data_IF_608422668592
#
_entry.id   IF_608422668592
#
_cell.length_a   1.000
_cell.length_b   1.000
_cell.length_c   1.000
_cell.angle_alpha   90.00
_cell.angle_beta   90.00
_cell.angle_gamma   90.00
#
_symmetry.space_group_name_H-M   'P 1'
#
loop_
_entity.id
_entity.type
_entity.pdbx_description
1 polymer ?
#
# COMPACT_ATOMS: atom_id res chain seq x y z
N UNK A 1 -4.22 4.52 6.96
CA UNK A 1 -2.89 3.91 6.06
C UNK A 1 -2.57 2.40 6.70
N UNK A 2 -3.34 2.01 8.20
CA UNK A 2 -3.13 0.73 8.70
C UNK A 2 -3.94 -0.04 7.70
N UNK A 3 -5.46 0.14 7.94
CA UNK A 3 -6.42 -0.18 7.21
C UNK A 3 -6.06 -0.48 5.68
N UNK A 4 -5.89 1.31 5.02
CA UNK A 4 -5.00 0.43 3.94
C UNK A 4 -4.02 -0.65 3.39
N UNK A 5 -3.03 -1.34 4.89
CA UNK A 5 -2.21 -2.22 4.00
C UNK A 5 -3.37 -3.62 4.59
N UNK A 6 -4.49 -3.65 5.33
CA UNK A 6 -4.84 -4.78 5.19
C UNK A 6 -5.69 -4.81 4.25
N UNK A 7 -6.42 -3.94 3.68
CA UNK A 7 -7.66 -4.17 2.10
C UNK A 7 -6.63 -4.24 1.08
N UNK A 8 -5.23 -3.57 1.07
CA UNK A 8 -4.27 -4.25 -0.33
C UNK A 8 -3.90 -5.39 0.14
N UNK A 9 -3.41 -5.63 0.99
CA UNK A 9 -2.73 -8.12 1.37
C UNK A 9 -3.96 -8.44 0.76
N UNK A 10 -5.28 -7.89 0.61
CA UNK A 10 -6.70 -8.74 0.49
C UNK A 10 -7.12 -8.62 -0.34
N UNK A 11 -6.40 -7.57 -1.37
CA UNK A 11 -7.08 -7.03 -2.78
C UNK A 11 -6.01 -8.12 -3.65
N UNK A 12 -4.60 -7.82 -3.11
CA UNK A 12 -3.84 -8.15 -4.05
C UNK A 12 -2.92 -9.56 -4.07
N UNK A 13 -3.21 -10.50 -2.36
CA UNK A 13 -2.78 -11.60 -2.47
C UNK A 13 -3.68 -12.70 -2.79
N UNK A 14 -3.71 -13.73 -2.82
CA UNK A 14 -4.34 -15.07 -3.27
C UNK A 14 -5.78 -15.05 -2.30
N UNK A 15 -6.71 -15.81 -3.42
CA UNK A 15 -8.19 -16.07 -3.35
C UNK A 15 -8.14 -16.85 -2.36
N UNK A 16 -8.40 -16.47 -0.74
CA UNK A 16 -8.62 -17.34 0.47
C UNK A 16 -9.99 -17.95 0.35
N UNK A 17 -10.51 -18.63 -0.68
CA UNK A 17 -11.62 -19.22 -1.11
C UNK A 17 -11.19 -20.65 -0.56
N UNK A 18 -11.78 -21.88 -0.10
CA UNK A 18 -11.59 -23.01 -0.07
C UNK A 18 -12.92 -23.89 -0.33
N UNK A 19 -13.31 -23.93 -2.04
CA UNK A 19 -14.60 -24.38 -2.48
C UNK A 19 -14.78 -25.67 -1.92
N UNK A 20 -14.21 -26.77 -1.18
CA UNK A 20 -14.50 -28.19 -0.46
C UNK A 20 -14.42 -27.60 0.59
N UNK A 21 -14.56 -26.82 1.55
CA UNK A 21 -14.90 -26.54 2.96
C UNK A 21 -16.32 -26.60 3.59
N UNK A 22 -16.58 -26.93 4.34
CA UNK A 22 -17.83 -27.41 4.72
C UNK A 22 -18.09 -26.22 6.00
N UNK A 23 -17.63 -25.25 5.90
CA UNK A 23 -18.26 -24.25 6.42
C UNK A 23 -18.27 -23.21 4.99
N UNK A 24 -19.93 -22.48 4.93
CA UNK A 24 -20.12 -21.55 3.87
C UNK A 24 -19.45 -20.59 3.47
N UNK A 25 -18.93 -19.99 4.95
CA UNK A 25 -18.11 -18.70 4.55
C UNK A 25 -16.91 -18.78 3.99
N UNK A 26 -16.11 -20.20 4.20
CA UNK A 26 -14.62 -20.33 3.96
C UNK A 26 -14.68 -20.45 2.48
N UNK A 27 -15.85 -20.93 2.07
CA UNK A 27 -16.02 -20.99 0.79
C UNK A 27 -16.27 -20.12 -0.43
N UNK A 28 -16.73 -18.69 0.07
CA UNK A 28 -16.67 -17.42 -0.77
C UNK A 28 -15.27 -16.88 -0.96
N UNK A 29 -15.05 -15.87 -2.22
CA UNK A 29 -13.93 -15.44 -2.76
C UNK A 29 -13.53 -14.61 -1.96
N UNK A 30 -12.49 -14.27 -1.56
CA UNK A 30 -11.90 -13.05 -0.95
C UNK A 30 -11.43 -11.81 -1.99
N UNK A 31 -11.81 -11.92 -3.59
CA UNK A 31 -11.33 -11.02 -4.41
C UNK A 31 -12.09 -9.92 -4.77
N UNK A 32 -11.70 -8.69 -4.40
CA UNK A 32 -12.26 -7.47 -4.40
C UNK A 32 -12.42 -7.24 -6.13
N UNK A 33 -13.58 -6.44 -6.65
CA UNK A 33 -13.35 -5.72 -8.27
C UNK A 33 -12.99 -4.49 -7.94
N UNK A 34 -12.92 -3.78 -6.52
CA UNK A 34 -11.77 -2.45 -6.86
C UNK A 34 -11.40 -2.01 -5.72
N UNK A 35 -10.37 -1.06 -5.27
CA UNK A 35 -9.77 -0.73 -4.05
C UNK A 35 -9.84 -0.01 -3.89
N UNK A 36 -9.93 1.05 -3.17
CA UNK A 36 -9.56 2.52 -2.45
C UNK A 36 -8.63 2.50 -1.26
N UNK A 37 -7.46 3.20 -1.16
CA UNK A 37 -6.45 2.87 -0.67
C UNK A 37 -5.98 4.34 -0.19
N UNK A 38 -5.68 5.19 1.19
CA UNK A 38 -5.69 6.44 1.61
C UNK A 38 -3.98 5.93 2.49
N UNK A 39 -2.90 6.49 1.92
CA UNK A 39 -2.06 6.65 2.74
C UNK A 39 -1.13 5.58 2.87
N UNK A 40 -1.32 4.28 2.13
CA UNK A 40 -0.52 3.12 2.46
C UNK A 40 1.24 2.90 1.97
N UNK A 41 1.71 2.35 2.84
CA UNK A 41 3.06 1.92 2.50
C UNK A 41 3.21 1.06 1.63
N UNK A 42 3.87 1.45 0.47
CA UNK A 42 3.99 0.00 -0.34
C UNK A 42 4.64 -1.00 0.07
N UNK A 43 5.68 -0.49 0.82
CA UNK A 43 6.89 -1.60 1.34
C UNK A 43 7.61 -1.31 3.10
N UNK A 44 7.46 -2.43 3.85
CA UNK A 44 7.93 -2.00 5.16
C UNK A 44 9.70 -2.87 4.98
N UNK A 45 9.99 -2.60 3.96
CA UNK A 45 11.42 -2.62 3.50
C UNK A 45 12.21 -1.48 4.10
N UNK A 46 13.15 -1.16 5.42
CA UNK A 46 13.29 0.05 5.68
C UNK A 46 14.58 0.84 5.20
N UNK A 47 15.19 -0.50 4.68
CA UNK A 47 16.49 -0.15 3.38
C UNK A 47 15.99 0.81 2.74
N UNK A 48 14.88 0.42 1.45
CA UNK A 48 13.83 1.17 1.05
C UNK A 48 13.50 2.42 1.12
N UNK A 49 12.80 2.53 2.49
CA UNK A 49 12.56 3.89 2.77
C UNK A 49 13.53 4.90 3.65
N UNK A 50 14.65 4.45 3.00
CA UNK A 50 16.61 5.35 3.54
C UNK A 50 16.54 6.02 2.41
N UNK A 51 16.36 4.96 1.47
CA UNK A 51 16.51 5.71 -0.24
C UNK A 51 15.27 6.22 -1.06
N UNK A 52 14.57 6.18 -0.44
CA UNK A 52 12.90 6.99 -1.35
C UNK A 52 12.10 7.89 -0.46
N UNK A 53 12.70 7.81 1.37
CA UNK A 53 11.45 8.59 1.87
C UNK A 53 12.48 9.90 2.33
N UNK A 54 12.27 10.86 1.94
CA UNK A 54 12.98 11.98 2.44
C UNK A 54 12.73 12.05 4.14
N UNK A 55 14.44 12.45 4.14
CA UNK A 55 14.22 13.09 6.10
C UNK A 55 13.92 11.64 6.75
N UNK A 56 13.99 10.30 6.52
CA UNK A 56 13.46 8.90 7.04
C UNK A 56 15.01 8.71 7.47
N UNK A 57 15.29 8.28 8.14
CA UNK A 57 16.59 7.44 8.98
C UNK A 57 16.02 6.36 9.82
N UNK A 58 16.69 5.45 10.22
CA UNK A 58 16.23 3.58 10.46
C UNK A 58 16.28 3.98 12.11
N UNK A 59 17.03 4.65 12.85
CA UNK A 59 16.77 5.33 14.05
C UNK A 59 15.45 5.81 14.22
N UNK A 60 14.44 5.98 13.67
CA UNK A 60 13.00 6.17 13.92
C UNK A 60 12.31 5.23 13.92
N UNK A 61 13.41 4.01 13.72
CA UNK A 61 12.27 2.54 14.08
C UNK A 61 13.30 1.93 15.06
N UNK A 62 14.33 2.60 15.60
CA UNK A 62 15.64 1.73 16.66
C UNK A 62 14.32 1.92 17.75
N UNK A 63 14.75 0.21 18.61
CA UNK A 63 13.53 -0.50 19.74
C UNK A 63 12.20 -1.00 19.52
N UNK A 64 11.55 -1.12 18.03
CA UNK A 64 10.75 -1.48 17.67
C UNK A 64 11.54 -2.84 17.14
N UNK A 65 12.96 -3.09 17.00
CA UNK A 65 13.06 -4.52 16.49
C UNK A 65 13.30 -5.64 17.39
N UNK A 66 12.87 -6.74 17.28
CA UNK A 66 12.52 -7.46 18.18
C UNK A 66 13.88 -8.14 17.70
N UNK A 67 15.06 -8.08 18.80
CA UNK A 67 16.21 -9.01 18.91
C UNK A 67 16.26 -10.97 18.43
N UNK A 68 14.97 -10.88 18.74
CA UNK A 68 13.86 -12.19 18.66
C UNK A 68 14.68 -13.11 17.29
N UNK A 69 14.09 -12.64 15.98
CA UNK A 69 14.61 -12.61 14.93
C UNK A 69 15.85 -12.49 14.17
N UNK A 70 16.55 -13.79 13.67
CA UNK A 70 17.75 -13.95 12.14
C UNK A 70 17.39 -12.78 11.37
N UNK A 71 18.21 -11.79 10.94
CA UNK A 71 18.38 -11.23 9.82
C UNK A 71 17.25 -11.70 8.45
N UNK A 72 17.84 -12.76 8.77
CA UNK A 72 17.13 -13.61 7.27
C UNK A 72 15.26 -13.71 7.72
N UNK A 73 14.88 -14.17 9.25
CA UNK A 73 13.71 -14.29 8.95
C UNK A 73 13.39 -12.94 9.50
N UNK A 74 13.90 -11.99 9.70
CA UNK A 74 13.20 -10.52 9.53
C UNK A 74 13.08 -9.94 8.07
N UNK A 75 13.78 -10.33 7.14
CA UNK A 75 13.96 -9.93 5.87
C UNK A 75 12.78 -10.65 5.16
N UNK A 76 12.59 -12.16 5.55
CA UNK A 76 11.61 -12.67 4.82
C UNK A 76 9.76 -12.38 5.64
N UNK A 77 9.79 -11.80 6.61
CA UNK A 77 8.87 -11.09 7.25
C UNK A 77 8.60 -10.27 6.54
N UNK A 78 9.28 -8.88 6.45
CA UNK A 78 9.05 -7.72 5.66
C UNK A 78 8.72 -7.75 4.41
N UNK A 79 9.38 -8.85 3.59
CA UNK A 79 8.95 -8.87 2.34
C UNK A 79 7.88 -9.29 2.12
N UNK A 80 7.10 -10.15 3.19
CA UNK A 80 5.46 -11.19 3.35
C UNK A 80 4.49 -9.93 3.48
N UNK A 81 4.56 -9.15 4.55
CA UNK A 81 3.90 -8.00 5.13
C UNK A 81 4.18 -6.86 3.87
N UNK A 82 5.09 -7.02 2.89
CA UNK A 82 5.32 -5.65 2.06
C UNK A 82 4.27 -6.17 0.82
N UNK A 83 2.93 -4.71 0.92
CA UNK A 83 1.87 -5.10 0.19
C UNK A 83 2.80 -5.07 -1.77
N UNK A 84 3.42 -4.14 -2.43
CA UNK A 84 4.31 -4.24 -3.68
C UNK A 84 4.44 -5.47 -3.79
N UNK A 85 4.76 -6.51 -2.90
CA UNK A 85 5.14 -7.58 -3.17
C UNK A 85 4.29 -9.02 -4.28
N UNK A 86 3.10 -8.41 -3.52
CA UNK A 86 1.89 -8.85 -4.12
C UNK A 86 0.83 -8.73 -5.02
N UNK A 87 1.54 -7.67 -5.96
CA UNK A 87 0.95 -7.21 -6.75
C UNK A 87 1.10 -7.96 -8.33
N UNK A 88 -0.02 -8.82 -8.66
CA UNK A 88 -0.09 -9.78 -10.02
C UNK A 88 -1.30 -8.89 -11.02
N UNK A 89 -0.54 -9.69 -12.28
CA UNK A 89 -1.88 -9.26 -13.21
C UNK A 89 -2.69 -9.75 -13.00
N UNK A 90 -4.10 -9.25 -13.15
CA UNK A 90 -5.61 -9.25 -12.74
C UNK A 90 -6.16 -8.56 -11.73
N UNK A 91 -5.24 -8.26 -10.82
CA UNK A 91 -5.48 -7.64 -9.40
C UNK A 91 -6.81 -6.48 -9.80
N UNK A 92 -7.44 -6.23 -8.87
CA UNK A 92 -8.46 -5.41 -8.99
C UNK A 92 -8.00 -3.64 -8.95
N UNK A 93 -8.92 -2.91 -9.89
CA UNK A 93 -8.82 -1.66 -10.19
C UNK A 93 -8.39 -0.93 -8.80
N UNK A 94 -7.29 0.07 -8.88
CA UNK A 94 -6.80 0.42 -7.42
C UNK A 94 -7.12 2.15 -7.61
N UNK A 95 -7.65 2.82 -6.59
CA UNK A 95 -7.22 4.21 -6.27
C UNK A 95 -6.62 4.05 -5.20
N UNK A 96 -5.51 5.43 -5.16
CA UNK A 96 -4.65 5.63 -4.07
C UNK A 96 -4.28 7.09 -3.88
N UNK A 97 -4.50 7.87 -2.64
CA UNK A 97 -4.92 9.14 -2.14
C UNK A 97 -3.65 9.27 -1.01
N UNK A 98 -2.76 10.76 -1.28
CA UNK A 98 -1.97 10.99 -0.24
C UNK A 98 -2.08 12.14 -0.09
N UNK A 99 -1.75 12.72 0.92
CA UNK A 99 -2.27 14.07 1.27
C UNK A 99 -0.76 15.18 1.44
N UNK A 100 0.08 14.08 0.27
CA UNK A 100 1.45 15.81 0.30
C UNK A 100 1.73 15.57 -1.51
N UNK A 101 2.32 16.49 -2.17
CA UNK A 101 2.85 16.18 -3.45
C UNK A 101 4.67 15.65 -3.21
N UNK A 102 4.74 15.12 -4.48
CA UNK A 102 6.46 15.02 -4.28
C UNK A 102 7.55 15.71 -3.62
N UNK A 103 6.84 17.28 -4.14
CA UNK A 103 8.25 18.40 -4.20
C UNK A 103 7.79 18.58 -2.68
N UNK A 104 6.95 18.12 -1.81
CA UNK A 104 6.52 19.07 -0.33
C UNK A 104 7.38 19.43 0.54
N UNK A 105 7.59 19.90 0.66
CA UNK A 105 8.91 20.43 2.21
C UNK A 105 8.40 19.67 3.52
N UNK A 106 9.50 18.66 3.74
CA UNK A 106 9.47 18.58 4.91
C UNK A 106 9.40 19.07 6.18
N UNK A 107 8.86 18.49 6.73
CA UNK A 107 8.16 19.60 8.62
C UNK A 107 9.38 19.52 9.36
N UNK A 108 9.44 20.45 9.96
CA UNK A 108 10.70 20.68 10.84
C UNK A 108 10.29 20.36 12.72
N UNK A 109 8.98 20.42 12.50
CA UNK A 109 8.42 19.33 13.84
C UNK A 109 7.97 18.20 14.15
N UNK A 110 9.01 17.62 14.62
CA UNK A 110 8.86 16.04 15.24
C UNK A 110 7.48 15.14 14.72
N UNK A 111 6.39 15.89 15.59
CA UNK A 111 5.20 15.48 15.04
C UNK A 111 4.77 15.25 14.22
N UNK A 112 4.86 15.95 13.23
CA UNK A 112 4.42 16.31 11.83
C UNK A 112 5.19 15.49 11.34
N UNK A 113 6.55 15.56 11.03
CA UNK A 113 7.86 14.65 10.07
C UNK A 113 7.69 13.44 10.21
N UNK A 114 6.84 12.63 12.04
CA UNK A 114 6.41 10.98 11.44
C UNK A 114 5.55 10.32 11.11
N UNK A 115 4.29 11.66 10.80
CA UNK A 115 3.18 11.02 9.89
C UNK A 115 3.74 11.68 8.53
N UNK A 116 4.05 12.55 8.06
CA UNK A 116 4.67 13.21 6.70
C UNK A 116 5.64 11.91 6.36
N UNK A 117 6.43 11.33 6.87
CA UNK A 117 7.25 9.87 6.57
C UNK A 117 6.17 8.60 6.39
N UNK A 118 5.94 7.91 7.52
CA UNK A 118 4.53 7.44 6.87
C UNK A 118 3.44 7.38 6.11
N UNK A 119 3.61 8.37 5.51
CA UNK A 119 2.31 8.49 4.42
C UNK A 119 2.83 9.32 3.34
N UNK A 120 3.75 9.37 3.16
CA UNK A 120 4.85 10.03 1.84
C UNK A 120 4.43 9.22 0.74
N UNK A 121 4.07 10.25 -0.57
CA UNK A 121 3.31 10.20 -1.73
C UNK A 121 4.14 9.31 -2.45
N UNK A 122 5.35 9.11 -2.11
CA UNK A 122 6.67 8.19 -2.51
C UNK A 122 6.09 6.71 -2.53
N UNK A 123 5.81 6.05 -1.65
CA UNK A 123 4.63 4.81 -1.40
C UNK A 123 4.06 4.67 -2.62
N UNK A 124 3.24 5.41 -2.99
CA UNK A 124 2.02 5.52 -3.56
C UNK A 124 2.87 5.81 -5.10
N UNK A 125 3.80 6.72 -5.84
CA UNK A 125 4.40 6.23 -6.53
C UNK A 125 5.04 5.00 -7.02
N UNK A 126 5.61 4.09 -6.01
CA UNK A 126 6.21 3.27 -5.86
C UNK A 126 5.00 1.86 -6.62
N UNK A 127 3.80 1.82 -5.92
CA UNK A 127 2.90 1.38 -5.77
C UNK A 127 2.15 1.61 -7.28
N UNK A 128 1.97 2.90 -7.75
CA UNK A 128 1.25 3.38 -9.04
C UNK A 128 2.41 2.50 -9.90
N UNK A 129 3.73 2.56 -10.17
CA UNK A 129 4.46 1.76 -11.04
C UNK A 129 4.42 0.60 -11.14
N UNK A 130 4.29 0.00 -9.89
CA UNK A 130 4.28 -1.39 -10.31
C UNK A 130 2.84 -2.15 -10.39
N UNK A 131 1.83 -1.50 -10.32
CA UNK A 131 0.89 -2.37 -10.52
C UNK A 131 0.48 -1.66 -11.90
N UNK A 132 0.73 -0.41 -12.81
CA UNK A 132 1.12 -0.55 -13.94
C UNK A 132 2.09 -1.15 -14.91
N UNK A 133 3.23 -1.72 -14.10
CA UNK A 133 3.68 -3.17 -14.83
C UNK A 133 3.03 -4.11 -14.75
N UNK A 134 2.32 -4.60 -14.11
CA UNK A 134 1.13 -5.26 -13.76
C UNK A 134 0.42 -5.20 -14.79
N UNK A 135 -0.12 -4.57 -15.43
CA UNK A 135 -1.28 -4.35 -16.19
C UNK A 135 -2.09 -3.72 -15.82
N UNK A 136 -2.61 -3.22 -14.37
CA UNK A 136 -3.08 -2.92 -13.16
C UNK A 136 -3.56 -1.64 -13.86
N UNK A 137 -5.30 -1.31 -13.72
CA UNK A 137 -6.00 -0.19 -13.60
C UNK A 137 -5.29 0.31 -12.78
N UNK A 138 -4.44 1.87 -12.47
CA UNK A 138 -4.27 2.58 -11.35
C UNK A 138 -4.55 4.08 -11.09
N UNK A 139 -5.10 4.58 -10.42
CA UNK A 139 -5.16 5.95 -10.28
C UNK A 139 -4.29 6.35 -8.76
N UNK A 140 -3.84 7.39 -8.90
CA UNK A 140 -3.25 7.89 -7.72
C UNK A 140 -3.61 9.52 -7.78
N UNK A 141 -3.44 9.70 -6.64
CA UNK A 141 -4.27 11.02 -6.32
C UNK A 141 -3.74 11.86 -4.81
N UNK A 142 -2.94 12.97 -5.20
CA UNK A 142 -1.86 13.77 -4.21
C UNK A 142 -2.07 14.97 -4.90
N UNK A 143 -1.56 16.03 -3.99
CA UNK A 143 -2.19 17.65 -4.61
C UNK A 143 -1.27 17.79 -5.55
N UNK A 144 -1.70 18.53 -6.51
CA UNK A 144 -1.01 19.05 -7.83
C UNK A 144 -1.35 17.81 -9.07
N UNK A 145 -1.52 16.33 -8.46
CA UNK A 145 -2.33 15.52 -9.76
C UNK A 145 -3.40 15.82 -10.21
N UNK A 146 -3.65 15.47 -11.18
CA UNK A 146 -4.85 15.57 -12.40
C UNK A 146 -5.54 14.33 -12.58
N UNK A 147 -5.87 13.04 -11.62
CA UNK A 147 -6.51 11.84 -11.87
C UNK A 147 -7.52 11.94 -12.48
N UNK A 148 -7.79 10.82 -12.96
CA UNK A 148 -9.12 10.66 -13.77
C UNK A 148 -10.54 10.51 -12.84
N UNK A 149 -10.38 10.49 -11.76
CA UNK A 149 -10.83 10.21 -10.76
C UNK A 149 -10.91 11.43 -9.65
N UNK A 150 -11.62 12.34 -9.05
CA UNK A 150 -11.75 13.27 -8.30
C UNK A 150 -11.61 12.85 -6.86
N UNK A 151 -12.37 11.21 -6.83
CA UNK A 151 -12.52 10.68 -5.12
C UNK A 151 -12.82 9.09 -5.64
N UNK A 152 -11.95 8.39 -4.64
CA UNK A 152 -12.59 7.41 -4.06
C UNK A 152 -14.32 6.57 -4.56
N UNK A 153 -14.65 7.54 -3.69
CA UNK A 153 -16.48 7.37 -4.11
C UNK A 153 -16.51 7.14 -5.51
N UNK A 154 -16.08 8.16 -6.32
CA UNK A 154 -16.76 8.18 -7.92
C UNK A 154 -15.87 6.77 -8.62
N UNK A 155 -14.65 6.49 -8.46
CA UNK A 155 -13.65 5.79 -8.75
C UNK A 155 -14.45 4.29 -8.43
N UNK A 156 -14.67 3.76 -7.06
CA UNK A 156 -15.50 2.53 -6.61
C UNK A 156 -16.77 2.45 -7.07
N UNK A 157 -17.72 3.70 -7.66
CA UNK A 157 -18.93 3.68 -8.15
C UNK A 157 -18.61 2.98 -9.46
N UNK A 158 -17.81 4.01 -10.09
CA UNK A 158 -17.29 3.43 -11.54
C UNK A 158 -17.33 2.02 -11.68
N UNK A 159 -16.18 1.06 -11.34
CA UNK A 159 -16.43 -0.15 -10.84
C UNK A 159 -17.28 -1.06 -10.78
N UNK A 160 -18.13 -0.94 -9.49
CA UNK A 160 -18.81 -1.71 -9.29
C UNK A 160 -20.02 -1.63 -9.75
N UNK A 161 -20.54 -0.39 -10.84
CA UNK A 161 -21.68 -0.33 -11.40
C UNK A 161 -21.28 -1.32 -13.07
N UNK A 162 -20.50 -2.02 -12.76
CA UNK A 162 -20.20 -2.95 -13.98
C UNK A 162 -20.25 -4.35 -13.59
#
# INVERSE_FOLDING_TARGET
SAGAQLVAYLAWGDDLAGPKNDDPVKRESTKLKAVALNGAQSTLDFDWWVDNIPGYRLEFHSGRRSDEYSKVEERAILKEISIINHIDEGDPPTFMSYGMAPSSEMPNNLKRLRGWIIHHVNFGLALEKRLLQSGVEVVLKYPGASPKFSSDVDFLLHHLKK
#
